data_IF_091859227749
#
_entry.id   IF_091859227749
#
_cell.length_a   1.000
_cell.length_b   1.000
_cell.length_c   1.000
_cell.angle_alpha   90.00
_cell.angle_beta   90.00
_cell.angle_gamma   90.00
#
_symmetry.space_group_name_H-M   'P 1'
#
loop_
_entity.id
_entity.type
_entity.pdbx_description
1 polymer ?
#
# COMPACT_ATOMS: atom_id res chain seq x y z
N UNK A 1 25.11 -6.67 27.21
CA UNK A 1 24.22 -5.75 26.60
C UNK A 1 23.12 -5.28 27.38
N UNK A 2 22.95 -5.53 28.57
CA UNK A 2 21.73 -4.83 29.43
C UNK A 2 22.48 -3.03 29.77
N UNK A 3 23.94 -2.41 30.16
CA UNK A 3 24.61 -1.75 30.85
C UNK A 3 23.94 -0.45 30.21
N UNK A 4 23.68 -0.49 29.07
CA UNK A 4 23.07 0.55 28.23
C UNK A 4 21.88 1.26 28.96
N UNK A 5 21.21 0.26 29.51
CA UNK A 5 20.05 0.61 30.23
C UNK A 5 20.39 1.40 31.43
N UNK A 6 21.50 1.54 32.11
CA UNK A 6 21.48 2.07 33.47
C UNK A 6 22.19 2.88 32.91
N UNK A 7 22.32 3.93 32.27
CA UNK A 7 22.76 4.90 32.04
C UNK A 7 22.50 6.48 33.47
N UNK A 8 21.62 5.75 34.35
CA UNK A 8 21.05 7.08 35.36
C UNK A 8 19.35 6.35 35.29
N UNK A 9 18.67 6.71 36.14
CA UNK A 9 16.87 6.70 36.22
C UNK A 9 15.90 7.46 35.38
N UNK A 10 16.27 7.88 34.37
CA UNK A 10 16.12 8.81 33.07
C UNK A 10 16.52 8.15 31.79
N UNK A 11 17.01 7.05 31.80
CA UNK A 11 17.07 6.66 30.38
C UNK A 11 16.59 5.72 29.94
N UNK A 12 16.13 4.94 30.73
CA UNK A 12 14.57 4.09 30.39
C UNK A 12 14.03 4.93 29.59
N UNK A 13 13.24 5.52 30.27
CA UNK A 13 12.37 6.74 30.06
C UNK A 13 12.32 7.14 28.74
N UNK A 14 13.58 7.87 28.47
CA UNK A 14 13.87 8.32 27.08
C UNK A 14 13.83 6.84 25.81
N UNK A 15 14.48 6.19 26.16
CA UNK A 15 14.37 4.43 24.92
C UNK A 15 12.58 4.38 25.27
N UNK A 16 11.86 4.47 25.66
CA UNK A 16 10.70 4.34 26.15
C UNK A 16 9.96 4.77 24.89
N UNK A 17 10.31 6.01 25.38
CA UNK A 17 9.49 7.39 24.57
C UNK A 17 9.82 7.15 22.76
N UNK A 18 10.71 7.05 22.74
CA UNK A 18 11.87 6.64 21.55
C UNK A 18 11.47 5.18 20.61
N UNK A 19 10.56 4.26 21.41
CA UNK A 19 10.18 2.83 20.98
C UNK A 19 8.61 3.25 20.59
N UNK A 20 7.94 3.80 21.65
CA UNK A 20 6.28 4.14 21.18
C UNK A 20 5.97 5.35 20.23
N UNK A 21 6.94 6.16 20.07
CA UNK A 21 7.18 7.22 18.46
C UNK A 21 7.43 6.26 17.70
N UNK A 22 8.69 5.54 17.56
CA UNK A 22 8.74 4.91 16.04
C UNK A 22 8.01 3.65 16.08
N UNK A 23 7.30 3.22 16.92
CA UNK A 23 6.04 2.25 16.93
C UNK A 23 5.18 2.66 16.34
N UNK A 24 4.39 4.02 16.71
CA UNK A 24 2.90 4.95 16.71
C UNK A 24 3.51 5.24 14.77
N UNK A 25 4.70 5.41 14.63
CA UNK A 25 5.21 6.47 13.65
C UNK A 25 5.07 5.47 12.35
N UNK A 26 5.74 3.83 12.86
CA UNK A 26 5.75 2.30 11.83
C UNK A 26 4.50 1.96 11.83
N UNK A 27 3.31 1.57 12.49
CA UNK A 27 1.92 1.91 12.77
C UNK A 27 1.23 2.37 11.48
N UNK A 28 1.25 3.75 11.73
CA UNK A 28 0.33 4.95 11.03
C UNK A 28 1.23 4.59 9.20
N UNK A 29 2.37 4.10 8.99
CA UNK A 29 2.98 4.01 8.05
C UNK A 29 2.64 2.56 7.53
N UNK A 30 2.36 1.71 7.96
CA UNK A 30 1.72 0.23 7.50
C UNK A 30 0.19 0.66 7.40
N UNK A 31 -0.64 1.05 8.49
CA UNK A 31 -1.90 1.94 7.87
C UNK A 31 -2.23 2.09 6.92
N UNK A 32 -1.06 3.07 6.30
CA UNK A 32 -1.29 3.98 4.83
C UNK A 32 -1.24 3.57 4.02
N UNK A 33 -0.22 2.17 4.08
CA UNK A 33 0.24 1.11 2.98
C UNK A 33 -0.88 0.24 2.62
N UNK A 34 -1.93 0.27 3.75
CA UNK A 34 -2.65 -0.85 3.78
C UNK A 34 -3.89 -0.09 2.94
N UNK A 35 -3.84 1.00 3.47
CA UNK A 35 -5.33 1.69 2.89
C UNK A 35 -5.19 2.15 1.60
N UNK A 36 -3.42 2.64 1.17
CA UNK A 36 -3.72 2.77 -0.24
C UNK A 36 -4.21 1.74 -1.07
N UNK A 37 -3.68 0.62 -0.29
CA UNK A 37 -3.47 -1.00 -1.19
C UNK A 37 -5.37 -0.93 -1.30
N UNK A 38 -5.82 -0.63 -0.21
CA UNK A 38 -7.64 -1.05 -0.57
C UNK A 38 -8.42 -0.16 -1.43
N UNK A 39 -7.43 0.92 -1.59
CA UNK A 39 -8.04 1.94 -2.71
C UNK A 39 -7.59 1.26 -3.97
N UNK A 40 -5.85 0.84 -4.58
CA UNK A 40 -5.58 0.48 -5.96
C UNK A 40 -6.12 -1.04 -6.19
N UNK A 41 -7.08 -1.92 -5.56
CA UNK A 41 -7.50 -2.56 -5.60
C UNK A 41 -8.50 -2.79 -6.09
N UNK A 42 -9.21 -1.42 -5.89
CA UNK A 42 -10.81 -1.38 -6.50
C UNK A 42 -10.87 -0.73 -7.49
N UNK A 43 -9.74 0.19 -8.33
CA UNK A 43 -9.36 0.71 -9.34
C UNK A 43 -9.01 0.16 -10.63
N UNK A 44 -8.28 -1.31 -9.84
CA UNK A 44 -8.31 -2.67 -10.62
C UNK A 44 -9.19 -3.62 -11.09
N UNK A 45 -10.28 -3.59 -9.82
CA UNK A 45 -11.38 -4.19 -10.29
C UNK A 45 -12.26 -3.68 -11.33
N UNK A 46 -12.30 -2.39 -11.32
CA UNK A 46 -13.04 -1.83 -12.49
C UNK A 46 -11.79 -1.01 -13.81
N UNK A 47 -10.84 -1.18 -14.01
CA UNK A 47 -9.87 -1.45 -14.73
C UNK A 47 -10.08 -2.85 -15.45
N UNK A 48 -10.33 -4.14 -14.85
CA UNK A 48 -10.80 -5.23 -15.44
C UNK A 48 -12.29 -5.44 -16.35
N UNK A 49 -13.10 -4.51 -16.04
CA UNK A 49 -14.27 -4.54 -16.06
C UNK A 49 -14.46 -3.23 -16.91
N UNK A 50 -13.77 -2.90 -17.46
CA UNK A 50 -14.12 -1.44 -18.48
C UNK A 50 -12.97 -1.34 -19.85
N UNK A 51 -11.36 -2.74 -19.60
CA UNK A 51 -10.80 -3.07 -20.70
C UNK A 51 -11.70 -4.22 -21.58
N UNK A 52 -12.41 -5.19 -20.76
CA UNK A 52 -12.97 -6.12 -21.57
C UNK A 52 -13.90 -5.72 -22.52
N UNK A 53 -14.73 -4.68 -22.08
CA UNK A 53 -16.01 -3.90 -22.78
C UNK A 53 -15.43 -3.53 -24.45
N UNK A 54 -14.10 -2.63 -23.87
CA UNK A 54 -13.38 -1.69 -25.16
C UNK A 54 -12.23 -2.49 -25.83
N UNK A 55 -11.90 -3.83 -24.86
CA UNK A 55 -11.09 -4.60 -26.39
C UNK A 55 -11.81 -5.44 -26.99
N UNK A 56 -13.23 -6.06 -26.72
CA UNK A 56 -14.30 -7.06 -27.32
C UNK A 56 -14.94 -6.17 -28.53
N UNK A 57 -14.90 -4.46 -28.65
CA UNK A 57 -15.41 -3.69 -29.68
C UNK A 57 -14.23 -3.66 -30.81
N UNK A 58 -12.83 -3.51 -30.28
CA UNK A 58 -11.79 -3.09 -30.98
C UNK A 58 -11.08 -4.39 -31.69
N UNK A 59 -11.62 -5.79 -30.75
CA UNK A 59 -11.38 -6.75 -31.95
C UNK A 59 -12.52 -7.42 -32.78
N UNK A 60 -13.76 -6.70 -33.05
CA UNK A 60 -14.65 -7.04 -33.70
C UNK A 60 -13.88 -5.56 -35.07
N UNK A 61 -13.99 -4.55 -35.07
CA UNK A 61 -13.38 -3.49 -35.82
C UNK A 61 -12.32 -4.00 -36.14
N UNK A 62 -11.57 -4.48 -35.81
CA UNK A 62 -10.27 -5.04 -36.64
C UNK A 62 -10.79 -6.56 -37.33
N UNK A 63 -11.85 -7.14 -37.13
CA UNK A 63 -11.81 -8.22 -37.94
C UNK A 63 -12.85 -8.04 -39.08
N UNK A 64 -13.81 -6.52 -38.64
CA UNK A 64 -14.69 -6.39 -39.86
C UNK A 64 -13.57 -5.79 -40.81
N UNK A 65 -12.76 -5.04 -40.45
CA UNK A 65 -11.67 -4.75 -41.72
C UNK A 65 -11.06 -5.40 -42.45
N UNK A 66 -10.79 -6.38 -42.30
CA UNK A 66 -9.63 -7.55 -42.53
C UNK A 66 -10.26 -8.63 -43.30
N UNK A 67 -11.76 -8.37 -43.55
CA UNK A 67 -12.49 -8.83 -44.62
C UNK A 67 -13.04 -8.73 -46.10
N UNK A 68 -12.42 -7.01 -46.07
CA UNK A 68 -12.74 -6.64 -47.81
C UNK A 68 -11.80 -5.83 -48.37
#
# INVERSE_FOLDING_TARGET
MTDLLNLGPHAGFIVACYLVTLGVIGALFVWILADGARLRARLSAMEAQGVTRRSARARRDVAEGSGS
#
